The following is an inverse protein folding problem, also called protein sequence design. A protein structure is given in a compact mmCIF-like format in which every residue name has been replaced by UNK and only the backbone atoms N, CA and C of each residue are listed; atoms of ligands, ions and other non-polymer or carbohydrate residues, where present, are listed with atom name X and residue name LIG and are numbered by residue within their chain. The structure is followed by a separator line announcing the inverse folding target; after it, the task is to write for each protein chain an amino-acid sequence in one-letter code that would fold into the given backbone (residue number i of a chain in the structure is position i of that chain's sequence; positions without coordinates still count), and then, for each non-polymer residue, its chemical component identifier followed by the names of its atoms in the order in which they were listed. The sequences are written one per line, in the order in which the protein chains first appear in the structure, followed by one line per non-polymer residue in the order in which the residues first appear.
data_IF_259507178779
#
_entry.id   IF_259507178779
#
_cell.length_a   1.000
_cell.length_b   1.000
_cell.length_c   1.000
_cell.angle_alpha   90.00
_cell.angle_beta   90.00
_cell.angle_gamma   90.00
#
_symmetry.space_group_name_H-M   'P 1'
#
loop_
_entity.id
_entity.type
_entity.pdbx_description
1 polymer ?
#
# COMPACT_ATOMS: atom_id res chain seq x y z
N UNK A 1 -15.00 -13.24 16.99
CA UNK A 1 -13.58 -13.35 17.61
C UNK A 1 -13.92 -15.03 16.43
N UNK A 2 -13.02 -15.27 16.00
CA UNK A 2 -12.59 -15.85 15.16
C UNK A 2 -11.90 -17.15 15.52
N UNK A 3 -12.56 -18.07 15.98
CA UNK A 3 -11.99 -19.21 16.30
C UNK A 3 -12.07 -20.49 15.18
N UNK A 4 -10.46 -20.70 14.91
CA UNK A 4 -10.33 -21.80 14.17
C UNK A 4 -9.81 -23.03 15.27
N UNK A 5 -10.53 -23.97 15.28
CA UNK A 5 -10.91 -24.80 16.04
C UNK A 5 -10.93 -24.38 17.89
N UNK A 6 -11.28 -23.51 18.33
CA UNK A 6 -11.56 -23.63 19.60
C UNK A 6 -10.39 -22.75 20.05
N UNK A 7 -9.09 -22.51 19.40
CA UNK A 7 -8.05 -21.52 19.78
C UNK A 7 -8.35 -20.20 19.24
N UNK A 8 -7.63 -19.34 19.97
CA UNK A 8 -7.43 -18.20 19.81
C UNK A 8 -6.78 -17.90 18.84
N UNK A 9 -6.66 -17.00 17.07
CA UNK A 9 -5.92 -16.99 16.24
C UNK A 9 -4.07 -16.62 17.06
N UNK A 10 -4.48 -16.08 17.98
CA UNK A 10 -2.88 -15.83 18.79
C UNK A 10 -2.51 -16.89 19.26
N UNK A 11 -3.43 -17.88 19.94
CA UNK A 11 -2.56 -18.80 20.03
C UNK A 11 -2.42 -19.97 18.94
N UNK A 12 -3.12 -19.71 18.01
CA UNK A 12 -2.11 -20.38 17.08
C UNK A 12 -1.26 -19.99 16.33
N UNK A 13 -0.95 -18.92 16.35
CA UNK A 13 -0.24 -18.17 15.70
C UNK A 13 1.59 -18.35 16.80
N UNK A 14 0.86 -18.26 17.71
CA UNK A 14 2.31 -18.76 18.90
C UNK A 14 2.75 -20.39 18.34
N UNK A 15 2.04 -21.08 18.56
CA UNK A 15 1.74 -22.59 18.05
C UNK A 15 2.80 -23.06 16.47
N UNK A 16 2.55 -22.36 15.87
CA UNK A 16 3.24 -22.18 14.68
C UNK A 16 4.40 -21.61 14.79
N UNK A 17 4.42 -20.87 15.07
CA UNK A 17 6.07 -19.75 15.26
C UNK A 17 6.99 -20.33 16.10
N UNK A 18 6.43 -21.12 17.34
CA UNK A 18 7.11 -21.62 18.59
C UNK A 18 8.33 -22.61 18.18
N UNK A 19 8.67 -23.09 17.05
CA UNK A 19 9.51 -23.79 16.61
C UNK A 19 10.16 -23.05 15.70
N UNK A 20 10.38 -21.46 15.27
CA UNK A 20 10.79 -20.94 14.43
C UNK A 20 12.14 -19.48 15.13
N UNK A 21 13.13 -19.41 14.75
CA UNK A 21 13.97 -18.24 14.62
C UNK A 21 13.46 -16.92 14.83
N UNK A 22 13.65 -15.94 15.39
CA UNK A 22 13.42 -14.89 15.52
C UNK A 22 13.33 -14.11 13.93
N UNK A 23 14.02 -14.26 13.45
CA UNK A 23 14.50 -13.95 12.03
C UNK A 23 13.39 -14.47 10.99
N UNK A 24 13.11 -15.89 11.00
CA UNK A 24 11.81 -16.48 10.25
C UNK A 24 10.53 -16.18 10.99
N UNK A 25 10.72 -15.96 12.12
CA UNK A 25 9.57 -15.54 12.80
C UNK A 25 9.22 -14.17 12.20
N UNK A 26 9.78 -13.46 11.81
CA UNK A 26 10.12 -12.20 11.12
C UNK A 26 9.65 -12.12 9.80
N UNK A 27 10.53 -13.16 8.92
CA UNK A 27 10.26 -13.56 7.71
C UNK A 27 8.81 -14.06 7.18
N UNK A 28 8.02 -14.46 8.30
CA UNK A 28 6.87 -15.26 8.05
C UNK A 28 5.93 -14.17 7.83
N UNK A 29 5.61 -13.49 9.29
CA UNK A 29 4.71 -12.23 9.28
C UNK A 29 4.90 -11.76 8.52
N UNK A 30 6.14 -11.25 7.80
CA UNK A 30 6.33 -10.22 6.81
C UNK A 30 5.61 -10.37 5.68
N UNK A 31 5.65 -11.82 5.03
CA UNK A 31 4.96 -12.42 3.73
C UNK A 31 3.23 -12.51 4.36
N UNK A 32 2.83 -12.78 5.65
CA UNK A 32 1.42 -12.62 5.73
C UNK A 32 1.25 -11.42 5.67
N UNK A 33 1.71 -10.67 6.51
CA UNK A 33 1.02 -8.50 6.12
C UNK A 33 1.45 -7.88 5.20
N UNK A 34 2.33 -8.57 3.64
CA UNK A 34 2.39 -8.26 2.28
C UNK A 34 1.46 -8.69 1.44
N UNK A 35 1.30 -10.02 1.81
CA UNK A 35 -0.17 -10.66 1.08
C UNK A 35 -1.31 -10.17 1.45
N UNK A 36 -1.86 -9.71 2.91
CA UNK A 36 -3.02 -9.56 3.74
C UNK A 36 -3.83 -8.23 2.58
N UNK A 37 -3.36 -6.93 2.26
CA UNK A 37 -4.04 -6.65 1.50
C UNK A 37 -4.48 -6.98 -0.38
N UNK A 38 -4.05 -7.85 -0.81
CA UNK A 38 -4.69 -8.52 -2.14
C UNK A 38 -4.97 -9.58 -1.99
N UNK A 39 -5.35 -10.22 -0.43
CA UNK A 39 -6.53 -10.99 -0.24
C UNK A 39 -7.69 -10.31 0.49
N UNK A 40 -7.56 -8.64 1.25
CA UNK A 40 -8.65 -8.65 1.71
C UNK A 40 -8.92 -7.58 0.54
N UNK A 41 -8.03 -7.23 -0.89
CA UNK A 41 -9.25 -6.70 -2.22
C UNK A 41 -10.36 -7.86 -2.73
N UNK A 42 -9.40 -9.24 -2.47
CA UNK A 42 -10.29 -9.92 -3.44
C UNK A 42 -11.68 -10.74 -2.74
N UNK A 43 -11.76 -10.53 -1.13
CA UNK A 43 -12.81 -10.76 -0.40
C UNK A 43 -13.59 -9.68 -0.68
N UNK A 44 -13.20 -8.50 -0.70
CA UNK A 44 -14.05 -7.21 -1.60
C UNK A 44 -14.57 -7.71 -2.47
N UNK A 45 -14.07 -7.76 -3.54
CA UNK A 45 -14.66 -7.92 -5.10
C UNK A 45 -15.48 -9.00 -4.77
N UNK A 46 -15.19 -10.49 -4.12
CA UNK A 46 -16.18 -11.27 -3.65
C UNK A 46 -17.26 -11.01 -2.84
N UNK A 47 -17.56 -10.51 -2.30
CA UNK A 47 -18.20 -9.79 -1.69
C UNK A 47 -19.32 -8.28 -1.96
N UNK A 48 -18.79 -7.69 -3.20
CA UNK A 48 -19.34 -6.84 -4.20
C UNK A 48 -20.22 -7.43 -5.05
N UNK A 49 -19.87 -8.92 -6.01
CA UNK A 49 -20.00 -9.70 -7.00
C UNK A 49 -21.40 -10.76 -6.41
N UNK A 50 -20.71 -10.95 -5.21
CA UNK A 50 -22.21 -11.66 -4.37
C UNK A 50 -23.50 -11.21 -3.85
N UNK A 51 -23.15 -9.45 -4.00
CA UNK A 51 -24.31 -8.44 -3.81
C UNK A 51 -24.91 -8.55 -4.83
N UNK A 52 -24.62 -8.29 -5.60
CA UNK A 52 -24.80 -7.34 -7.02
C UNK A 52 -25.13 -9.02 -7.73
N UNK A 53 -24.98 -9.81 -7.56
CA UNK A 53 -25.72 -11.27 -7.97
C UNK A 53 -26.44 -12.02 -7.18
N UNK A 54 -26.97 -11.34 -6.06
CA UNK A 54 -28.23 -11.56 -5.07
C UNK A 54 -29.02 -10.67 -4.94
N UNK A 55 -28.92 -9.44 -5.64
CA UNK A 55 -29.70 -8.50 -6.37
C UNK A 55 -30.28 -8.83 -7.58
N UNK A 56 -29.26 -8.91 -8.60
CA UNK A 56 -30.11 -8.98 -9.71
C UNK A 56 -31.05 -10.55 -10.07
N UNK A 57 -30.59 -11.55 -9.47
CA UNK A 57 -30.75 -12.85 -9.33
C UNK A 57 -32.61 -12.57 -8.34
N UNK A 58 -32.40 -11.94 -7.41
CA UNK A 58 -33.77 -11.38 -6.68
C UNK A 58 -33.67 -12.45 -5.98
N UNK A 59 -33.16 -13.21 -5.20
CA UNK A 59 -32.72 -14.52 -4.17
C UNK A 59 -33.27 -14.25 -2.92
N UNK A 60 -32.68 -12.77 -2.48
CA UNK A 60 -33.59 -12.37 -1.49
C UNK A 60 -35.29 -12.57 -1.18
N UNK A 61 -35.82 -12.44 -2.23
CA UNK A 61 -37.18 -12.58 -2.25
C UNK A 61 -37.57 -13.76 -1.55
N UNK A 62 -37.24 -14.96 -1.62
CA UNK A 62 -36.81 -16.19 -1.35
C UNK A 62 -37.41 -16.76 0.32
N UNK A 63 -37.03 -15.73 0.71
CA UNK A 63 -37.09 -15.60 2.36
C UNK A 63 -37.77 -14.22 2.69
N UNK A 64 -37.12 -13.03 2.52
CA UNK A 64 -37.72 -11.61 2.93
C UNK A 64 -38.81 -10.85 2.04
N UNK A 65 -39.60 -10.12 2.64
CA UNK A 65 -40.82 -9.45 1.85
C UNK A 65 -40.34 -8.27 0.96
N UNK A 66 -39.26 -7.59 1.30
CA UNK A 66 -37.99 -6.80 0.39
C UNK A 66 -37.16 -7.07 0.71
N UNK A 67 -36.49 -6.04 -0.38
CA UNK A 67 -34.92 -6.15 -0.31
C UNK A 67 -34.21 -5.38 0.89
N UNK A 68 -35.29 -4.21 1.04
CA UNK A 68 -35.21 -3.43 2.63
C UNK A 68 -34.94 -4.38 3.59
N UNK A 69 -35.93 -5.34 3.86
CA UNK A 69 -36.07 -5.91 4.82
C UNK A 69 -34.67 -6.57 5.02
N UNK A 70 -34.45 -7.74 3.71
CA UNK A 70 -33.14 -8.21 4.02
C UNK A 70 -32.00 -7.55 4.21
N UNK A 71 -31.68 -6.29 3.68
CA UNK A 71 -30.78 -5.28 4.17
C UNK A 71 -30.59 -4.92 5.65
N UNK A 72 -31.40 -5.26 6.07
CA UNK A 72 -31.47 -5.08 8.03
C UNK A 72 -31.24 -5.81 8.58
N UNK A 73 -31.68 -7.00 7.98
CA UNK A 73 -31.21 -8.51 8.76
C UNK A 73 -29.71 -8.93 8.77
N UNK A 74 -28.75 -8.36 7.54
CA UNK A 74 -27.35 -8.65 7.46
C UNK A 74 -27.05 -7.40 8.20
N UNK A 75 -27.59 -6.30 8.41
CA UNK A 75 -27.00 -5.03 8.88
C UNK A 75 -26.31 -4.25 7.57
N UNK A 76 -26.70 -4.71 6.38
CA UNK A 76 -26.65 -4.22 5.28
C UNK A 76 -25.29 -2.59 5.51
N UNK A 77 -26.13 -1.91 5.81
CA UNK A 77 -25.30 -0.13 5.77
C UNK A 77 -24.13 -0.33 6.58
N UNK A 78 -24.17 -1.01 7.55
CA UNK A 78 -22.77 -1.06 8.58
C UNK A 78 -22.05 -2.03 8.32
N UNK A 79 -22.20 -3.47 7.59
CA UNK A 79 -21.13 -4.56 7.39
C UNK A 79 -20.94 -4.55 5.78
N UNK A 80 -21.93 -4.49 5.27
CA UNK A 80 -21.60 -4.76 3.82
C UNK A 80 -21.59 -3.57 2.59
N UNK A 81 -22.30 -2.39 3.18
CA UNK A 81 -22.11 -1.76 2.10
C UNK A 81 -20.71 -0.82 2.50
N UNK A 82 -20.04 -0.71 3.54
CA UNK A 82 -18.77 0.00 3.18
C UNK A 82 -17.45 -0.38 2.48
N UNK A 83 -17.55 -1.98 2.73
CA UNK A 83 -16.91 -3.01 1.80
C UNK A 83 -16.92 -2.89 0.69
N UNK A 84 -18.31 -2.83 -0.34
CA UNK A 84 -18.69 -2.67 -1.70
C UNK A 84 -18.07 -1.18 -1.78
N UNK A 85 -18.61 -0.58 -1.20
CA UNK A 85 -18.16 1.14 -1.73
C UNK A 85 -16.91 1.79 -1.61
N UNK A 86 -15.74 0.57 -1.02
CA UNK A 86 -14.21 0.89 -0.61
C UNK A 86 -13.72 0.20 -1.72
N UNK A 87 -14.41 -0.85 -2.06
CA UNK A 87 -14.33 -2.12 -3.44
C UNK A 87 -14.05 -0.89 -4.71
N UNK A 88 -15.66 -0.65 -4.90
CA UNK A 88 -15.96 -0.04 -6.38
C UNK A 88 -15.51 1.52 -6.29
N UNK A 89 -14.59 2.03 -5.31
CA UNK A 89 -14.12 3.21 -5.74
C UNK A 89 -12.77 2.65 -6.12
N UNK A 90 -12.09 1.64 -5.20
CA UNK A 90 -10.88 1.61 -5.37
C UNK A 90 -10.43 0.26 -7.17
N UNK A 91 -12.03 0.34 -7.12
CA UNK A 91 -11.79 -0.51 -9.04
C UNK A 91 -12.05 0.44 -9.99
N UNK A 92 -13.16 1.49 -9.71
CA UNK A 92 -13.36 2.59 -10.57
C UNK A 92 -11.75 3.41 -10.68
N UNK A 93 -11.03 3.31 -9.74
CA UNK A 93 -9.34 4.26 -9.57
C UNK A 93 -8.41 3.53 -10.50
N UNK A 94 -8.48 2.27 -10.35
CA UNK A 94 -7.46 1.03 -11.41
C UNK A 94 -8.17 1.19 -12.95
N UNK A 95 -9.32 1.11 -13.08
CA UNK A 95 -9.85 1.47 -14.32
C UNK A 95 -9.60 2.54 -15.21
N UNK A 96 -9.65 4.13 -14.63
CA UNK A 96 -9.32 5.06 -15.04
C UNK A 96 -8.09 5.14 -14.89
N UNK A 97 -7.14 4.49 -14.53
CA UNK A 97 -5.60 4.42 -14.41
C UNK A 97 -5.21 3.43 -16.04
N UNK A 98 -5.35 2.76 -16.02
CA UNK A 98 -5.95 1.53 -17.01
C UNK A 98 -5.75 2.41 -18.64
N UNK A 99 -7.55 3.04 -17.88
CA UNK A 99 -7.33 3.59 -19.54
C UNK A 99 -6.36 4.83 -19.86
N UNK A 100 -5.86 6.09 -18.55
CA UNK A 100 -4.67 6.90 -18.70
C UNK A 100 -3.65 6.00 -19.49
N UNK A 101 -3.21 4.34 -19.26
CA UNK A 101 -1.80 4.23 -19.78
C UNK A 101 -2.16 3.69 -21.29
N UNK A 102 -3.37 3.18 -21.27
CA UNK A 102 -3.80 2.66 -22.63
C UNK A 102 -4.03 3.64 -23.54
N UNK A 103 -4.37 5.19 -23.08
CA UNK A 103 -4.37 6.56 -24.06
C UNK A 103 -3.17 6.64 -24.42
N UNK A 104 -1.88 6.58 -23.59
CA UNK A 104 -0.64 6.69 -23.68
C UNK A 104 0.11 6.24 -24.60
N UNK A 105 -0.04 4.88 -24.16
CA UNK A 105 0.66 3.82 -24.59
C UNK A 105 0.48 3.39 -26.22
N UNK A 106 -1.01 3.50 -26.20
CA UNK A 106 -2.20 2.68 -27.24
C UNK A 106 -2.39 1.62 -27.33
N UNK A 107 -1.87 0.55 -26.33
CA UNK A 107 -2.67 -0.50 -25.70
C UNK A 107 -2.22 -0.76 -24.24
N UNK A 108 -2.83 -1.51 -23.29
CA UNK A 108 -3.18 -2.21 -22.15
C UNK A 108 -1.76 -1.96 -21.75
N UNK A 109 -1.41 -2.36 -20.39
CA UNK A 109 -0.41 -2.26 -19.87
C UNK A 109 -0.19 -4.23 -20.26
N UNK A 110 -0.92 -4.94 -19.93
CA UNK A 110 -0.44 -6.33 -19.97
C UNK A 110 -0.16 -6.87 -21.11
N UNK A 111 -0.80 -5.57 -22.06
CA UNK A 111 0.06 -6.09 -23.50
C UNK A 111 1.04 -5.87 -23.90
N UNK A 112 1.53 -4.58 -23.39
CA UNK A 112 3.25 -4.06 -23.46
C UNK A 112 4.17 -4.70 -22.45
N UNK A 113 3.87 -4.53 -20.79
CA UNK A 113 4.65 -5.73 -20.43
C UNK A 113 4.83 -6.96 -20.74
N UNK A 114 6.16 -7.19 -21.07
CA UNK A 114 6.85 -9.15 -21.12
C UNK A 114 6.09 -9.91 -20.09
N UNK A 115 5.13 -10.61 -20.27
CA UNK A 115 4.54 -12.13 -19.41
C UNK A 115 5.35 -12.16 -18.19
N UNK A 116 6.96 -12.20 -18.51
CA UNK A 116 7.87 -12.83 -17.33
C UNK A 116 7.90 -11.29 -16.61
N UNK A 117 7.89 -10.11 -17.04
CA UNK A 117 7.80 -9.40 -16.26
C UNK A 117 6.17 -9.15 -15.38
N UNK A 118 5.44 -9.15 -15.67
CA UNK A 118 4.09 -9.13 -15.81
C UNK A 118 3.78 -9.00 -13.85
N UNK A 119 3.32 -8.17 -13.15
CA UNK A 119 3.47 -8.40 -11.87
C UNK A 119 2.05 -9.52 -11.68
N UNK A 120 2.39 -10.62 -10.30
CA UNK A 120 1.01 -11.28 -9.94
C UNK A 120 -0.29 -10.58 -9.99
N UNK A 121 -0.47 -9.30 -9.77
CA UNK A 121 -1.48 -8.41 -9.36
C UNK A 121 -1.39 -7.19 -9.99
N UNK A 122 -2.11 -6.38 -10.68
CA UNK A 122 -2.50 -5.35 -10.89
C UNK A 122 -3.11 -3.98 -9.84
N UNK A 123 -2.34 -4.28 -8.78
CA UNK A 123 -2.25 -3.34 -7.81
C UNK A 123 -2.60 -1.97 -8.30
N UNK A 124 -4.03 -1.38 -7.66
CA UNK A 124 -4.12 0.20 -7.65
C UNK A 124 -3.22 0.99 -7.89
N UNK A 125 -1.82 0.79 -6.63
CA UNK A 125 -0.87 1.84 -6.44
C UNK A 125 0.05 1.57 -7.59
N UNK A 126 0.09 0.24 -8.49
CA UNK A 126 1.07 0.06 -9.60
C UNK A 126 0.59 0.50 -10.81
N UNK A 127 -0.53 0.19 -10.79
CA UNK A 127 -1.54 1.08 -12.03
C UNK A 127 -1.30 2.65 -12.21
N UNK A 128 -1.84 3.38 -11.07
CA UNK A 128 -1.43 4.73 -10.52
C UNK A 128 -0.13 5.06 -11.33
N UNK A 129 1.00 4.50 -10.52
CA UNK A 129 2.24 5.28 -11.04
C UNK A 129 2.49 4.66 -12.44
N UNK A 130 2.36 3.54 -13.50
CA UNK A 130 1.82 2.85 -14.52
C UNK A 130 1.65 4.57 -15.41
N UNK A 131 0.17 4.88 -14.87
CA UNK A 131 -0.10 5.96 -15.54
C UNK A 131 0.96 6.90 -15.34
N UNK A 132 1.07 7.44 -14.13
CA UNK A 132 2.32 8.62 -14.25
C UNK A 132 3.63 8.06 -15.08
N UNK A 133 3.98 7.04 -15.14
CA UNK A 133 4.76 6.70 -16.17
C UNK A 133 4.67 6.92 -17.89
N UNK A 134 3.60 6.46 -17.99
CA UNK A 134 2.89 6.49 -19.66
C UNK A 134 2.48 8.01 -19.88
N UNK A 135 2.44 9.16 -18.81
CA UNK A 135 2.44 9.91 -19.50
C UNK A 135 3.61 10.93 -19.90
N UNK A 136 5.03 10.36 -19.79
CA UNK A 136 5.81 10.43 -19.66
C UNK A 136 6.65 10.14 -20.49
N UNK A 137 6.91 8.55 -20.77
CA UNK A 137 7.21 7.47 -21.47
C UNK A 137 6.63 6.84 -22.18
N UNK A 138 6.98 6.70 -23.99
CA UNK A 138 6.21 5.60 -24.46
C UNK A 138 6.63 4.10 -24.26
N UNK A 139 5.81 2.98 -24.70
CA UNK A 139 5.66 1.62 -24.13
C UNK A 139 7.29 1.76 -24.40
N UNK A 140 7.76 2.08 -25.55
CA UNK A 140 8.67 1.25 -26.00
C UNK A 140 10.41 1.71 -24.89
N UNK A 141 10.47 2.96 -24.84
CA UNK A 141 11.43 3.50 -23.25
C UNK A 141 10.67 3.15 -21.98
N UNK A 142 9.59 2.96 -21.75
CA UNK A 142 9.09 2.59 -20.34
C UNK A 142 9.77 1.12 -20.06
N UNK A 143 9.43 0.13 -21.02
CA UNK A 143 9.08 -1.75 -20.90
C UNK A 143 11.06 -1.61 -20.56
N UNK A 144 11.57 -1.10 -21.03
CA UNK A 144 13.34 -1.22 -20.82
C UNK A 144 13.80 -0.85 -19.73
N UNK A 145 13.05 0.13 -19.20
CA UNK A 145 13.32 0.87 -17.93
C UNK A 145 13.06 0.30 -16.43
N UNK A 146 11.63 -0.45 -16.72
CA UNK A 146 11.08 -0.83 -15.85
C UNK A 146 12.21 -2.28 -15.67
N UNK A 147 12.38 -3.16 -16.81
CA UNK A 147 13.46 -4.29 -16.96
C UNK A 147 14.73 -3.98 -15.96
N UNK A 148 15.24 -2.78 -16.39
CA UNK A 148 16.63 -2.37 -15.50
C UNK A 148 16.09 -2.42 -14.06
N UNK A 149 14.73 -1.51 -13.74
CA UNK A 149 14.67 -1.07 -12.54
C UNK A 149 14.43 -2.67 -11.16
N UNK A 150 13.95 -3.38 -12.35
CA UNK A 150 14.20 -4.80 -11.80
C UNK A 150 15.43 -5.53 -11.08
N UNK A 151 16.30 -5.55 -12.44
CA UNK A 151 17.85 -5.78 -12.22
C UNK A 151 18.45 -4.97 -10.83
N UNK A 152 17.97 -4.06 -10.57
CA UNK A 152 19.01 -2.95 -9.58
C UNK A 152 17.85 -3.13 -7.95
N UNK A 153 16.85 -4.55 -7.90
CA UNK A 153 16.61 -4.41 -6.90
C UNK A 153 17.37 -4.85 -5.75
N UNK A 154 17.35 -4.44 -4.44
CA UNK A 154 18.23 -5.08 -3.20
C UNK A 154 17.70 -6.14 -3.20
N UNK A 155 19.14 -6.67 -2.31
CA UNK A 155 18.99 -8.05 -2.19
C UNK A 155 18.14 -9.41 -1.74
N UNK A 156 17.18 -8.35 -0.55
CA UNK A 156 16.21 -8.81 -0.23
C UNK A 156 14.75 -8.93 -0.94
N UNK A 157 14.56 -8.19 -1.92
CA UNK A 157 13.56 -7.95 -3.23
C UNK A 157 13.81 -8.95 -4.23
N UNK A 158 15.17 -9.24 -4.19
CA UNK A 158 15.37 -10.19 -5.77
C UNK A 158 14.19 -11.23 -5.96
N UNK A 159 13.50 -12.12 -4.70
CA UNK A 159 12.82 -13.18 -5.00
C UNK A 159 11.68 -12.78 -5.58
N UNK A 160 10.98 -11.68 -5.42
CA UNK A 160 9.95 -11.86 -6.45
C UNK A 160 9.79 -11.58 -7.88
N UNK A 161 9.32 -12.54 -8.58
CA UNK A 161 9.65 -12.73 -9.78
C UNK A 161 8.35 -11.75 -10.77
N UNK A 162 8.63 -10.91 -10.53
CA UNK A 162 7.55 -9.94 -11.76
C UNK A 162 7.54 -8.52 -11.72
N UNK A 163 6.97 -7.43 -11.88
CA UNK A 163 6.76 -5.94 -11.73
C UNK A 163 6.18 -5.43 -10.28
N UNK A 164 6.91 -4.64 -9.62
CA UNK A 164 6.24 -4.58 -8.49
C UNK A 164 6.25 -2.45 -8.16
N UNK A 165 5.56 -1.78 -7.76
CA UNK A 165 5.00 -0.86 -7.17
C UNK A 165 6.77 -0.02 -7.00
N UNK A 166 7.48 -0.33 -6.46
CA UNK A 166 8.67 0.25 -6.01
C UNK A 166 9.79 0.42 -7.35
N UNK A 167 9.42 -0.33 -8.39
CA UNK A 167 10.54 -0.75 -9.51
C UNK A 167 9.71 0.44 -10.33
N UNK A 168 8.57 0.32 -10.64
CA UNK A 168 7.87 1.51 -11.29
C UNK A 168 8.18 3.39 -11.04
N UNK A 169 8.13 2.90 -9.70
CA UNK A 169 8.69 4.51 -8.71
C UNK A 169 10.13 4.50 -9.07
N UNK A 170 11.00 3.26 -9.07
CA UNK A 170 12.84 4.01 -9.25
C UNK A 170 12.64 4.36 -11.00
N UNK A 171 12.11 4.11 -11.75
CA UNK A 171 11.61 4.57 -12.83
C UNK A 171 11.50 5.79 -13.36
N UNK A 172 10.29 5.64 -12.30
CA UNK A 172 9.88 7.06 -12.51
C UNK A 172 10.75 8.66 -12.09
N UNK A 173 11.98 8.17 -11.05
CA UNK A 173 12.23 8.94 -10.65
C UNK A 173 13.32 8.66 -11.23
N UNK A 174 13.97 8.13 -12.46
CA UNK A 174 15.04 7.93 -13.50
C UNK A 174 14.54 9.11 -14.17
N UNK A 175 13.17 8.69 -14.51
CA UNK A 175 12.92 10.41 -15.94
C UNK A 175 12.71 11.27 -15.50
N UNK A 176 12.94 11.29 -14.02
CA UNK A 176 12.39 12.60 -13.59
C UNK A 176 13.89 13.50 -12.71
N UNK A 177 14.73 13.69 -13.27
CA UNK A 177 15.57 14.25 -12.31
C UNK A 177 15.16 15.41 -11.71
N UNK A 178 16.01 15.21 -10.08
CA UNK A 178 15.53 16.11 -8.67
C UNK A 178 14.86 17.33 -9.15
N UNK A 179 15.32 18.26 -10.55
CA UNK A 179 14.62 19.55 -10.52
C UNK A 179 13.12 19.77 -10.08
N UNK A 180 12.24 18.37 -10.20
CA UNK A 180 11.03 18.47 -10.50
C UNK A 180 10.29 17.96 -9.14
N UNK A 181 11.30 17.62 -8.00
CA UNK A 181 10.98 17.43 -6.73
C UNK A 181 10.77 18.78 -5.65
N UNK A 182 11.41 19.52 -5.82
CA UNK A 182 11.12 20.96 -5.79
C UNK A 182 10.09 22.07 -5.98
N UNK A 183 9.20 21.90 -7.05
CA UNK A 183 8.56 21.80 -7.99
C UNK A 183 7.21 21.17 -7.98
N UNK A 184 7.11 20.31 -7.31
CA UNK A 184 5.91 19.32 -6.74
C UNK A 184 5.58 19.69 -5.37
N UNK A 185 6.64 20.36 -4.11
CA UNK A 185 6.62 20.75 -3.11
C UNK A 185 6.89 22.50 -3.34
N UNK A 186 6.37 22.77 -4.37
CA UNK A 186 5.81 23.80 -4.32
C UNK A 186 4.13 24.17 -3.28
N UNK A 187 3.75 24.60 -1.93
CA UNK A 187 2.77 24.39 -1.89
C UNK A 187 2.19 25.17 -2.40
N UNK A 188 0.87 24.55 -3.05
CA UNK A 188 -0.34 25.13 -3.34
C UNK A 188 -0.81 25.82 -1.82
N UNK A 189 -0.73 27.11 -1.33
CA UNK A 189 -1.10 27.53 -0.77
C UNK A 189 -2.10 26.91 0.31
N UNK A 190 -2.18 26.45 1.54
CA UNK A 190 -2.81 25.90 2.26
C UNK A 190 -2.32 23.88 1.55
N UNK A 191 -1.69 23.55 2.99
CA UNK A 191 -1.37 22.06 2.80
C UNK A 191 -0.19 21.89 4.00
N UNK A 192 0.01 22.90 5.12
CA UNK A 192 0.84 22.33 6.03
C UNK A 192 0.66 20.69 6.56
N UNK A 193 1.58 19.85 6.48
CA UNK A 193 0.86 18.61 7.23
C UNK A 193 0.89 18.68 8.71
N UNK A 194 -0.32 18.82 9.03
CA UNK A 194 -0.19 19.45 10.82
C UNK A 194 0.62 18.86 11.60
N UNK A 195 0.91 19.47 12.15
CA UNK A 195 2.23 19.40 13.36
C UNK A 195 1.57 18.22 13.85
N UNK A 196 0.57 17.53 14.27
CA UNK A 196 -0.71 16.71 15.21
C UNK A 196 -0.42 15.59 14.39
N UNK A 197 -0.63 15.26 12.88
CA UNK A 197 -0.28 14.12 12.29
C UNK A 197 1.71 13.51 12.30
N UNK A 198 2.28 14.93 11.88
CA UNK A 198 3.68 14.23 12.01
C UNK A 198 3.88 13.60 13.37
N UNK A 199 3.89 14.17 14.54
CA UNK A 199 3.68 13.99 15.96
C UNK A 199 3.15 12.55 16.41
N UNK A 200 2.14 12.21 15.34
CA UNK A 200 1.25 11.11 15.69
C UNK A 200 1.80 9.63 15.70
N UNK A 201 2.31 10.17 13.50
CA UNK A 201 3.80 8.86 13.34
C UNK A 201 5.25 8.83 13.83
N UNK A 202 5.43 9.64 14.52
CA UNK A 202 6.68 10.19 15.43
C UNK A 202 6.51 9.12 16.90
N UNK A 203 5.19 9.27 17.62
CA UNK A 203 5.03 8.57 18.65
C UNK A 203 5.01 7.19 18.40
N UNK A 204 4.14 6.64 17.03
CA UNK A 204 3.79 5.31 16.31
C UNK A 204 5.08 4.73 15.89
N UNK A 205 6.05 5.48 15.68
CA UNK A 205 7.46 4.61 15.26
C UNK A 205 8.44 4.45 16.70
N UNK A 206 8.34 5.13 17.42
CA UNK A 206 8.80 4.97 18.92
C UNK A 206 7.92 3.78 19.15
N UNK A 207 6.84 3.39 19.83
CA UNK A 207 6.11 2.49 19.63
C UNK A 207 6.25 1.50 19.31
N UNK A 208 6.86 0.94 18.13
CA UNK A 208 7.10 0.06 17.15
C UNK A 208 8.05 -0.33 17.21
N UNK A 209 9.23 0.14 17.97
CA UNK A 209 10.87 0.35 18.23
C UNK A 209 11.80 1.09 16.98
N UNK A 210 12.65 1.25 17.12
CA UNK A 210 13.78 2.72 16.16
C UNK A 210 14.66 0.62 15.66
N UNK A 211 14.42 -0.07 16.44
CA UNK A 211 15.39 -1.44 15.77
C UNK A 211 14.91 -2.01 14.63
N UNK A 212 13.26 -1.71 14.55
CA UNK A 212 12.34 -2.39 13.51
C UNK A 212 12.68 -1.46 12.21
N UNK A 213 12.87 -0.04 12.03
CA UNK A 213 12.77 1.03 10.92
C UNK A 213 14.21 1.26 10.59
N UNK A 214 14.21 0.84 9.29
CA UNK A 214 15.66 0.91 8.54
C UNK A 214 15.94 2.91 8.58
N UNK A 215 17.42 2.66 8.27
CA UNK A 215 18.02 4.18 8.26
C UNK A 215 17.14 4.96 7.32
N UNK A 216 16.84 4.32 5.90
CA UNK A 216 16.17 5.23 5.32
C UNK A 216 14.65 5.48 5.14
N UNK A 217 14.11 5.08 6.21
CA UNK A 217 12.71 5.21 6.59
C UNK A 217 12.62 6.31 7.98
N UNK A 218 14.10 6.15 8.94
CA UNK A 218 14.39 7.00 9.96
C UNK A 218 14.46 7.94 9.36
N UNK A 219 15.32 8.40 7.92
CA UNK A 219 15.65 9.50 7.45
C UNK A 219 14.48 10.37 7.12
N UNK A 220 13.84 9.27 6.45
CA UNK A 220 12.28 9.90 6.01
C UNK A 220 11.45 10.37 7.28
N UNK A 221 11.32 9.88 8.14
CA UNK A 221 10.91 10.34 9.38
C UNK A 221 10.97 11.88 9.93
N UNK A 222 12.36 11.25 9.69
CA UNK A 222 13.34 13.12 10.45
C UNK A 222 12.83 13.99 9.88
N UNK A 223 12.77 13.90 8.22
CA UNK A 223 12.80 14.89 6.82
C UNK A 223 10.99 15.59 7.42
N UNK A 224 10.31 14.73 8.06
CA UNK A 224 9.08 15.67 8.33
C UNK A 224 9.12 16.69 8.92
N UNK A 225 10.11 16.13 10.11
CA UNK A 225 10.47 17.11 11.10
C UNK A 225 11.79 18.79 11.42
N UNK A 226 12.62 18.28 10.43
CA UNK A 226 13.36 18.63 10.94
C UNK A 226 14.19 18.84 9.22
N UNK A 227 13.59 18.72 8.18
CA UNK A 227 13.63 18.68 7.10
C UNK A 227 14.70 18.63 6.24
N UNK A 228 15.35 18.72 4.88
CA UNK A 228 16.02 17.90 4.42
C UNK A 228 17.62 17.85 4.55
N UNK A 229 17.92 18.18 5.76
CA UNK A 229 18.72 18.11 6.49
C UNK A 229 19.22 16.48 6.89
N UNK A 230 18.24 16.24 6.92
CA UNK A 230 18.26 14.63 7.34
C UNK A 230 18.51 13.15 6.37
N UNK A 231 18.92 13.56 5.27
CA UNK A 231 19.41 13.13 4.49
C UNK A 231 20.41 12.41 4.55
N UNK A 232 21.58 13.49 5.38
CA UNK A 232 23.04 13.01 5.46
C UNK A 232 23.03 12.27 7.01
N UNK A 233 21.94 12.16 7.63
CA UNK A 233 21.87 11.80 9.46
C UNK A 233 22.02 10.24 9.40
N UNK A 234 23.22 9.71 10.26
CA UNK A 234 23.73 8.31 10.42
C UNK A 234 22.08 7.69 11.50
N UNK A 235 21.71 6.86 11.12
CA UNK A 235 20.83 6.27 11.91
C UNK A 235 20.70 6.51 13.30
N UNK A 236 21.86 6.96 14.08
CA UNK A 236 21.50 6.97 15.48
C UNK A 236 21.40 8.38 15.90
N UNK A 237 22.08 8.96 14.95
CA UNK A 237 21.36 10.70 15.02
C UNK A 237 20.24 10.60 14.86
N UNK A 238 19.55 10.40 14.05
CA UNK A 238 18.29 10.50 13.56
C UNK A 238 17.16 9.64 14.79
N UNK A 239 17.55 8.85 15.49
CA UNK A 239 16.85 8.31 16.59
C UNK A 239 16.86 9.32 17.65
N UNK A 240 18.26 9.50 17.98
CA UNK A 240 18.74 10.56 19.00
C UNK A 240 17.90 11.87 18.98
N UNK A 241 17.86 12.48 17.46
CA UNK A 241 17.14 13.71 17.24
C UNK A 241 15.27 13.69 17.27
N UNK A 242 14.84 12.42 17.24
CA UNK A 242 13.53 12.04 17.58
C UNK A 242 13.68 11.86 18.91
N UNK A 243 13.76 11.02 19.40
CA UNK A 243 13.36 10.92 20.67
C UNK A 243 14.11 12.34 21.86
N UNK A 244 14.93 12.56 21.27
CA UNK A 244 15.03 14.11 22.05
C UNK A 244 13.56 15.21 21.77
N UNK A 245 13.11 15.46 20.38
CA UNK A 245 12.14 16.12 20.01
C UNK A 245 10.48 15.33 20.80
N UNK A 246 10.56 14.23 21.08
CA UNK A 246 9.49 13.31 21.83
C UNK A 246 9.65 13.99 23.10
N UNK A 247 10.33 13.76 23.64
CA UNK A 247 10.93 14.63 25.21
C UNK A 247 11.03 15.52 25.16
N UNK A 248 10.88 16.33 24.96
CA UNK A 248 10.98 17.86 24.91
C UNK A 248 9.27 17.87 25.08
N UNK A 249 8.56 17.40 24.07
CA UNK A 249 7.11 17.12 23.65
C UNK A 249 6.17 16.92 24.78
N UNK A 250 6.64 16.55 25.52
CA UNK A 250 6.29 16.00 27.24
C UNK A 250 6.28 17.21 28.24
N UNK A 251 6.82 18.12 28.31
CA UNK A 251 7.34 18.88 29.47
C UNK A 251 6.81 20.19 29.40
N UNK A 252 5.59 20.51 28.40
CA UNK A 252 5.17 21.56 27.83
C UNK A 252 3.33 21.29 28.20
N UNK A 253 3.25 19.65 28.55
CA UNK A 253 1.77 19.40 29.16
C UNK A 253 1.80 19.57 30.48
#
# INVERSE_FOLDING_TARGET
MLCVDGRSIMDALRSTLAGCSDLQQLEILTDVLLVSPSVDERLAEVISASWDYLCDQHLWSLKYESLQHFRQIISYSKTVKPIISRFKKSDRKKMSCLEIVNQNWGRAPSEVIPPDLAPITWSKHLLCLLATLSKRQSSDQAVPLLQQSIRERPRRSRQQKGLIASDVQRAIDKVLPSETRDARLKPSASGEIEPCVVNQLLHWAQAVSWSNICATHLQTLARLRFGPSTVTWSRSKSIEKIEDLLSSSRKDE
#
